data_IF_361995719125
#
_entry.id   IF_361995719125
#
_cell.length_a   1.000
_cell.length_b   1.000
_cell.length_c   1.000
_cell.angle_alpha   90.00
_cell.angle_beta   90.00
_cell.angle_gamma   90.00
#
_symmetry.space_group_name_H-M   'P 1'
#
loop_
_entity.id
_entity.type
_entity.pdbx_description
1 polymer ?
#
# COMPACT_ATOMS: atom_id res chain seq x y z
N UNK A 1 9.98 -6.09 -40.12
CA UNK A 1 10.16 -6.36 -38.87
C UNK A 1 9.55 -5.64 -38.32
N UNK A 2 8.84 -6.11 -36.97
CA UNK A 2 7.97 -5.99 -36.30
C UNK A 2 8.92 -4.78 -34.91
N UNK A 3 8.92 -3.59 -35.09
CA UNK A 3 9.60 -2.90 -34.28
C UNK A 3 8.84 -2.89 -32.81
N UNK A 4 9.41 -2.75 -31.51
CA UNK A 4 8.57 -2.95 -30.08
C UNK A 4 9.20 -1.70 -29.19
N UNK A 5 8.81 -0.68 -28.72
CA UNK A 5 9.52 0.49 -27.55
C UNK A 5 9.47 0.07 -26.29
N UNK A 6 10.81 -0.26 -25.70
CA UNK A 6 11.01 -0.48 -24.85
C UNK A 6 10.22 0.68 -23.96
N UNK A 7 9.37 0.17 -22.90
CA UNK A 7 8.39 1.14 -21.88
C UNK A 7 9.49 1.42 -20.79
N UNK A 8 11.11 1.10 -20.71
CA UNK A 8 12.04 1.00 -19.17
C UNK A 8 13.12 2.22 -20.07
N UNK A 9 13.13 2.47 -20.85
CA UNK A 9 14.52 3.47 -21.98
C UNK A 9 14.04 3.76 -23.10
N UNK A 10 12.85 3.65 -23.54
CA UNK A 10 12.13 4.79 -24.32
C UNK A 10 13.08 3.94 -25.97
N UNK A 11 13.97 2.94 -26.18
CA UNK A 11 14.53 2.93 -27.29
C UNK A 11 13.47 1.52 -27.99
N UNK A 12 13.63 1.98 -29.18
CA UNK A 12 13.07 1.31 -30.26
C UNK A 12 13.43 0.00 -30.66
N UNK A 13 13.16 -1.08 -30.56
CA UNK A 13 13.93 -2.65 -31.10
C UNK A 13 13.17 -3.48 -31.98
N UNK A 14 14.09 -4.55 -32.64
CA UNK A 14 13.43 -5.45 -32.93
C UNK A 14 12.72 -6.39 -32.38
N UNK A 15 11.50 -6.80 -32.38
CA UNK A 15 10.86 -7.40 -31.88
C UNK A 15 11.52 -8.53 -30.89
N UNK A 16 12.41 -10.01 -31.40
CA UNK A 16 13.10 -10.59 -31.49
C UNK A 16 14.73 -10.51 -30.26
N UNK A 17 14.82 -9.60 -30.20
CA UNK A 17 15.62 -8.53 -29.37
C UNK A 17 15.71 -8.26 -27.96
N UNK A 18 13.89 -8.16 -27.87
CA UNK A 18 13.48 -7.48 -26.98
C UNK A 18 14.08 -7.96 -25.58
N UNK A 19 13.81 -9.48 -25.22
CA UNK A 19 14.24 -10.12 -24.25
C UNK A 19 15.86 -10.09 -23.69
N UNK A 20 16.40 -10.24 -25.42
CA UNK A 20 17.67 -9.57 -24.57
C UNK A 20 18.11 -8.69 -24.48
N UNK A 21 17.40 -7.25 -24.64
CA UNK A 21 17.04 -5.99 -24.49
C UNK A 21 16.95 -5.89 -22.42
N UNK A 22 16.43 -6.39 -22.98
CA UNK A 22 15.53 -6.60 -20.99
C UNK A 22 16.10 -7.24 -20.32
N UNK A 23 17.00 -8.37 -20.55
CA UNK A 23 18.06 -9.22 -19.44
C UNK A 23 19.54 -8.33 -19.23
N UNK A 24 19.32 -7.17 -20.42
CA UNK A 24 20.78 -6.73 -20.50
C UNK A 24 20.84 -5.37 -19.93
N UNK A 25 20.42 -4.51 -19.90
CA UNK A 25 19.70 -3.08 -19.40
C UNK A 25 18.95 -3.25 -18.56
N UNK A 26 17.92 -3.90 -18.24
CA UNK A 26 16.89 -3.78 -16.87
C UNK A 26 16.94 -5.39 -16.20
N UNK A 27 18.20 -5.40 -15.77
CA UNK A 27 17.88 -6.63 -15.24
C UNK A 27 17.47 -7.29 -14.04
N UNK A 28 16.73 -5.64 -12.96
CA UNK A 28 15.94 -5.63 -12.05
C UNK A 28 14.25 -6.00 -12.46
N UNK A 29 13.97 -5.82 -13.86
CA UNK A 29 12.97 -5.92 -14.36
C UNK A 29 12.37 -7.47 -14.38
N UNK A 30 13.42 -7.88 -14.80
CA UNK A 30 13.53 -10.10 -15.28
C UNK A 30 12.82 -10.73 -13.83
N UNK A 31 13.79 -9.68 -12.68
CA UNK A 31 13.42 -10.28 -11.43
C UNK A 31 12.17 -10.19 -11.09
N UNK A 32 11.61 -8.69 -11.24
CA UNK A 32 10.45 -8.07 -10.93
C UNK A 32 9.45 -9.03 -12.15
N UNK A 33 9.68 -9.63 -13.06
CA UNK A 33 8.80 -10.06 -13.44
C UNK A 33 8.40 -11.48 -13.00
N UNK A 34 10.26 -12.40 -12.77
CA UNK A 34 9.85 -13.98 -12.23
C UNK A 34 9.29 -13.77 -11.15
N UNK A 35 9.13 -12.74 -10.16
CA UNK A 35 8.47 -12.93 -8.78
C UNK A 35 6.92 -12.20 -9.23
N UNK A 36 6.33 -11.54 -9.83
CA UNK A 36 5.17 -11.22 -9.99
C UNK A 36 4.67 -12.61 -11.14
N UNK A 37 4.94 -13.50 -11.36
CA UNK A 37 4.41 -14.51 -12.37
C UNK A 37 4.33 -15.83 -11.15
N UNK A 38 4.81 -15.57 -10.16
CA UNK A 38 4.86 -16.55 -8.89
C UNK A 38 3.25 -16.18 -8.16
N UNK A 39 2.27 -17.50 -7.82
CA UNK A 39 0.92 -17.57 -7.67
C UNK A 39 0.91 -16.98 -6.72
N UNK A 40 1.99 -18.45 -5.98
CA UNK A 40 1.55 -18.27 -4.31
C UNK A 40 2.57 -17.46 -3.34
N UNK A 41 1.92 -16.78 -2.42
CA UNK A 41 3.12 -16.17 -1.27
C UNK A 41 3.82 -17.00 -0.86
N UNK A 42 3.93 -18.34 -0.75
CA UNK A 42 5.09 -19.26 0.12
C UNK A 42 6.34 -19.12 -1.38
N UNK A 43 5.58 -19.09 -2.22
CA UNK A 43 6.47 -20.04 -3.18
C UNK A 43 7.40 -18.57 -3.88
N UNK A 44 6.71 -17.28 -3.40
CA UNK A 44 6.84 -16.34 -3.30
C UNK A 44 8.47 -15.68 -2.13
N UNK A 45 8.27 -15.99 -1.36
CA UNK A 45 8.70 -16.18 -0.21
C UNK A 45 10.30 -17.39 -0.39
N UNK A 46 9.93 -18.34 -0.99
CA UNK A 46 11.20 -19.03 -0.96
C UNK A 46 12.14 -18.87 -2.16
N UNK A 47 10.90 -18.28 -3.47
CA UNK A 47 12.37 -17.52 -4.52
C UNK A 47 12.88 -16.73 -3.95
N UNK A 48 12.30 -15.27 -3.41
CA UNK A 48 13.72 -14.29 -2.67
C UNK A 48 14.92 -15.13 -1.64
N UNK A 49 14.33 -15.85 -0.71
CA UNK A 49 15.05 -17.05 -0.38
C UNK A 49 16.53 -17.61 -0.91
N UNK A 50 16.24 -18.22 -1.85
CA UNK A 50 16.98 -18.76 -2.62
C UNK A 50 17.58 -17.59 -3.82
N UNK A 51 17.26 -16.93 -4.26
CA UNK A 51 17.91 -16.06 -4.83
C UNK A 51 18.68 -14.95 -4.07
N UNK A 52 18.29 -14.46 -2.48
CA UNK A 52 18.45 -13.49 -1.78
C UNK A 52 19.01 -14.17 -0.37
N UNK A 53 19.70 -14.81 0.28
CA UNK A 53 19.81 -15.88 0.94
C UNK A 53 20.26 -15.07 2.16
N UNK A 54 19.95 -14.20 2.24
CA UNK A 54 20.55 -12.58 3.33
C UNK A 54 19.57 -12.36 3.71
N UNK A 55 18.27 -12.37 2.92
CA UNK A 55 16.72 -12.08 3.41
C UNK A 55 16.00 -13.17 4.25
N UNK A 56 17.02 -14.65 4.83
CA UNK A 56 16.63 -15.22 5.90
C UNK A 56 17.13 -14.38 7.20
N UNK A 57 17.69 -13.85 7.67
CA UNK A 57 17.65 -13.23 8.80
C UNK A 57 17.15 -11.61 9.01
N UNK A 58 16.70 -11.75 8.05
CA UNK A 58 15.84 -9.41 7.60
C UNK A 58 14.59 -10.05 7.19
N UNK A 59 13.76 -9.51 8.08
CA UNK A 59 12.42 -9.52 7.76
C UNK A 59 12.13 -8.06 6.50
N UNK A 60 12.94 -6.88 7.29
CA UNK A 60 12.84 -5.41 6.42
C UNK A 60 13.32 -6.05 5.32
N UNK A 61 14.31 -6.43 4.70
CA UNK A 61 15.26 -6.89 3.38
C UNK A 61 14.24 -7.79 2.66
N UNK A 62 13.43 -8.67 3.49
CA UNK A 62 12.49 -9.50 3.17
C UNK A 62 11.80 -9.00 2.25
N UNK A 63 10.92 -7.93 2.85
CA UNK A 63 10.12 -7.09 2.97
C UNK A 63 10.41 -6.21 1.33
N UNK A 64 11.96 -5.78 1.43
CA UNK A 64 12.19 -4.98 0.39
C UNK A 64 12.42 -5.53 -0.85
N UNK A 65 12.94 -6.78 -1.00
CA UNK A 65 12.73 -7.86 -2.72
C UNK A 65 11.58 -7.98 -3.09
N UNK A 66 10.03 -8.48 -2.03
CA UNK A 66 9.22 -8.52 -2.19
C UNK A 66 8.20 -7.40 -2.71
N UNK A 67 8.72 -6.34 -2.35
CA UNK A 67 7.69 -4.86 -2.41
C UNK A 67 8.59 -4.59 -3.82
N UNK A 68 9.21 -4.36 -4.54
CA UNK A 68 10.47 -4.40 -5.87
C UNK A 68 9.50 -5.55 -7.06
N UNK A 69 9.11 -6.27 -6.55
CA UNK A 69 8.21 -7.23 -7.50
C UNK A 69 6.73 -7.00 -7.97
N UNK A 70 6.52 -5.68 -6.59
CA UNK A 70 5.20 -5.09 -6.40
C UNK A 70 4.63 -4.39 -7.51
N UNK A 71 3.78 -4.21 -8.12
CA UNK A 71 2.89 -3.56 -9.65
C UNK A 71 2.99 -1.59 -8.75
N UNK A 72 3.18 -0.76 -9.68
CA UNK A 72 3.20 0.22 -9.64
C UNK A 72 3.22 0.80 -8.16
N UNK A 73 3.90 0.15 -7.25
CA UNK A 73 4.87 0.45 -5.88
C UNK A 73 6.17 0.35 -6.52
N UNK A 74 6.65 1.71 -5.97
CA UNK A 74 8.19 2.06 -6.36
C UNK A 74 8.78 2.19 -4.81
N UNK A 75 9.84 1.42 -4.46
CA UNK A 75 10.66 1.54 -3.22
C UNK A 75 12.11 1.48 -3.35
N UNK A 76 12.32 2.41 -2.96
CA UNK A 76 13.93 2.67 -3.63
C UNK A 76 14.92 2.94 -1.39
N UNK A 77 15.95 2.96 -1.79
CA UNK A 77 16.62 3.51 -0.80
C UNK A 77 17.00 4.92 -1.01
N UNK A 78 17.31 5.52 -0.03
CA UNK A 78 17.95 6.86 0.69
C UNK A 78 18.79 7.02 1.46
N UNK A 79 20.06 6.86 1.75
CA UNK A 79 20.78 6.57 3.11
C UNK A 79 20.46 5.18 3.92
N UNK A 80 20.09 5.74 4.94
CA UNK A 80 19.31 4.62 5.59
C UNK A 80 17.65 4.67 6.35
N UNK A 81 16.99 5.26 5.08
CA UNK A 81 16.07 5.18 4.92
C UNK A 81 15.55 4.01 3.92
N UNK A 82 14.50 3.52 3.79
CA UNK A 82 13.34 2.98 2.80
C UNK A 82 11.99 4.10 2.56
N UNK A 83 12.23 4.37 1.48
CA UNK A 83 10.72 5.36 0.59
C UNK A 83 9.96 4.66 -0.49
N UNK A 84 8.91 4.44 0.11
CA UNK A 84 7.67 3.77 -0.37
C UNK A 84 7.17 4.88 -0.91
N UNK A 85 6.66 4.94 -2.62
CA UNK A 85 5.70 5.89 -3.07
C UNK A 85 5.06 4.50 -4.45
N UNK A 86 3.61 4.82 -4.24
CA UNK A 86 2.52 4.18 -4.27
C UNK A 86 1.11 4.92 -4.67
N UNK A 87 0.23 4.52 -5.63
CA UNK A 87 -1.10 4.95 -5.81
C UNK A 87 -1.58 4.45 -4.22
N UNK A 88 -2.84 5.20 -3.67
CA UNK A 88 -3.62 4.72 -2.78
C UNK A 88 -3.69 3.02 -2.41
N UNK A 89 -4.45 2.70 -3.59
CA UNK A 89 -5.19 1.48 -3.72
C UNK A 89 -3.71 0.35 -3.88
N UNK A 90 -2.74 0.43 -4.23
CA UNK A 90 -1.59 -0.52 -4.29
C UNK A 90 -0.73 -0.26 -3.32
N UNK A 91 -0.84 0.85 -2.13
CA UNK A 91 0.21 1.07 -0.69
C UNK A 91 -1.10 0.08 0.07
N UNK A 92 -2.48 0.49 0.10
CA UNK A 92 -3.02 -0.65 1.35
C UNK A 92 -3.20 -2.30 0.82
N UNK A 93 -3.03 -2.11 -0.52
CA UNK A 93 -3.29 -3.69 -0.44
C UNK A 93 -1.75 -4.49 -0.75
N UNK A 94 -1.05 -3.46 -1.25
CA UNK A 94 0.70 -3.76 -0.66
C UNK A 94 0.61 -4.04 0.90
N UNK A 95 -0.04 -3.15 1.97
CA UNK A 95 0.18 -3.42 2.94
C UNK A 95 -0.52 -4.59 3.68
N UNK A 96 -1.16 -5.49 3.05
CA UNK A 96 -2.45 -6.16 3.52
C UNK A 96 -0.99 -7.89 3.33
N UNK A 97 -0.60 -7.82 2.11
CA UNK A 97 0.31 -8.66 1.56
C UNK A 97 1.39 -8.54 2.25
N UNK A 98 1.86 -7.56 2.53
CA UNK A 98 3.36 -7.21 3.35
C UNK A 98 3.56 -7.92 4.72
N UNK A 99 2.34 -7.64 5.88
CA UNK A 99 2.50 -8.81 6.75
C UNK A 99 2.21 -10.37 6.84
N UNK A 100 1.41 -10.95 5.81
CA UNK A 100 1.41 -11.82 5.26
C UNK A 100 2.62 -12.63 4.86
N UNK A 101 3.16 -12.03 3.60
CA UNK A 101 4.76 -11.85 3.67
C UNK A 101 6.20 -12.36 4.33
N UNK A 102 5.87 -11.69 5.90
CA UNK A 102 7.06 -11.62 6.94
C UNK A 102 6.71 -12.71 7.98
N UNK A 103 5.29 -13.23 8.34
CA UNK A 103 4.55 -13.81 8.96
C UNK A 103 5.26 -15.55 8.27
N UNK A 104 4.82 -15.61 6.92
CA UNK A 104 5.29 -16.66 5.93
C UNK A 104 6.77 -17.06 6.20
N UNK A 105 7.59 -15.90 6.18
CA UNK A 105 9.31 -15.29 5.82
C UNK A 105 9.50 -16.44 7.22
N UNK A 106 8.76 -15.54 8.40
CA UNK A 106 8.97 -16.48 9.51
C UNK A 106 8.76 -17.79 10.25
N UNK A 107 8.07 -18.46 9.39
CA UNK A 107 7.12 -19.90 9.55
C UNK A 107 8.35 -20.57 8.46
N UNK A 108 8.94 -20.30 7.31
CA UNK A 108 9.48 -21.00 6.57
C UNK A 108 10.49 -21.37 6.82
N UNK A 109 11.32 -20.17 7.63
CA UNK A 109 12.32 -20.61 8.05
C UNK A 109 12.82 -21.16 9.58
N UNK A 110 11.62 -22.07 9.91
CA UNK A 110 11.88 -23.26 10.85
C UNK A 110 13.05 -22.34 12.09
N UNK A 111 12.90 -22.35 13.56
CA UNK A 111 13.83 -22.06 14.18
C UNK A 111 14.74 -23.45 13.92
N UNK A 112 15.67 -23.34 12.84
CA UNK A 112 17.10 -24.50 13.42
C UNK A 112 17.15 -23.89 15.32
N UNK A 113 17.28 -25.35 15.63
CA UNK A 113 17.21 -25.00 17.55
C UNK A 113 18.47 -24.24 17.85
N UNK A 114 19.19 -23.60 16.98
CA UNK A 114 20.29 -22.71 17.33
C UNK A 114 19.90 -21.64 17.84
N UNK A 115 20.12 -21.65 19.52
CA UNK A 115 19.63 -20.32 20.08
C UNK A 115 20.36 -18.89 19.96
N UNK A 116 20.27 -18.83 18.68
CA UNK A 116 19.98 -17.14 17.90
C UNK A 116 18.95 -16.82 18.34
N UNK A 117 19.02 -15.60 18.87
CA UNK A 117 17.75 -14.68 19.95
C UNK A 117 17.93 -13.92 18.09
N UNK A 118 16.48 -14.05 17.68
CA UNK A 118 16.20 -13.52 16.24
C UNK A 118 16.18 -11.61 16.83
N UNK A 119 16.98 -11.07 15.43
CA UNK A 119 17.23 -9.34 16.00
C UNK A 119 15.79 -9.20 16.30
N UNK A 120 15.82 -8.09 17.53
CA UNK A 120 14.64 -8.12 18.17
C UNK A 120 14.16 -6.52 17.35
N UNK A 121 13.47 -7.25 16.86
CA UNK A 121 12.13 -6.43 15.82
C UNK A 121 12.20 -4.91 16.81
N UNK A 122 13.21 -3.84 16.12
CA UNK A 122 13.22 -2.43 16.70
C UNK A 122 11.45 -1.98 16.69
N UNK A 123 10.68 -1.75 17.67
CA UNK A 123 9.58 -1.65 18.14
C UNK A 123 9.20 0.45 18.13
N UNK A 124 8.11 0.82 17.59
CA UNK A 124 7.72 2.37 17.34
C UNK A 124 7.79 2.46 18.94
N UNK A 125 8.81 3.66 19.27
CA UNK A 125 8.25 4.04 19.95
C UNK A 125 6.98 5.03 20.80
N UNK A 126 6.34 4.40 20.87
CA UNK A 126 4.61 5.38 20.61
C UNK A 126 4.29 6.39 21.87
N UNK A 127 4.18 7.72 21.55
CA UNK A 127 3.99 8.59 22.66
C UNK A 127 2.84 8.50 22.82
N UNK A 128 1.78 7.58 22.52
CA UNK A 128 0.08 7.61 22.62
C UNK A 128 0.00 6.54 21.87
N UNK A 129 -0.94 5.53 22.64
CA UNK A 129 -1.58 4.68 22.44
C UNK A 129 -2.10 4.95 20.98
N UNK A 130 -1.82 3.76 20.05
CA UNK A 130 -2.84 3.52 18.52
C UNK A 130 -4.19 4.25 18.40
N UNK A 131 -5.15 3.91 19.30
CA UNK A 131 -6.65 3.74 19.64
C UNK A 131 -6.71 4.96 20.50
N UNK A 132 -5.86 6.10 20.75
CA UNK A 132 -6.22 7.33 21.53
C UNK A 132 -6.14 8.52 20.11
N UNK A 133 -4.38 7.94 19.99
CA UNK A 133 -4.57 9.14 18.74
C UNK A 133 -5.45 8.94 17.16
N UNK A 134 -5.87 7.10 17.48
CA UNK A 134 -7.18 7.41 15.68
C UNK A 134 -8.41 8.48 16.25
N UNK A 135 -8.60 8.26 17.24
CA UNK A 135 -9.56 8.60 18.56
C UNK A 135 -10.03 9.88 18.11
N UNK A 136 -8.73 10.88 18.62
CA UNK A 136 -8.04 12.09 18.67
C UNK A 136 -8.33 12.63 16.95
N UNK A 137 -7.70 12.46 16.18
CA UNK A 137 -7.50 12.22 14.87
C UNK A 137 -8.93 12.66 14.34
N UNK A 138 -9.96 11.43 14.30
CA UNK A 138 -10.93 11.34 13.78
C UNK A 138 -12.24 12.41 14.33
N UNK A 139 -11.78 12.97 15.38
CA UNK A 139 -12.71 14.05 15.92
C UNK A 139 -11.96 14.99 15.63
N UNK A 140 -11.14 15.70 15.13
CA UNK A 140 -10.74 16.64 14.92
C UNK A 140 -10.55 17.29 13.13
N UNK A 141 -10.65 15.45 12.80
CA UNK A 141 -10.47 15.39 11.18
C UNK A 141 -11.73 14.41 10.55
N UNK A 142 -12.74 15.01 10.58
CA UNK A 142 -13.86 14.09 10.33
C UNK A 142 -14.12 12.98 8.76
N UNK A 143 -13.25 14.10 8.04
CA UNK A 143 -12.99 13.55 6.52
C UNK A 143 -11.94 12.24 6.86
N UNK A 144 -11.40 12.49 7.47
CA UNK A 144 -10.35 11.29 7.84
C UNK A 144 -10.88 9.72 8.06
N UNK A 145 -12.14 9.91 8.08
CA UNK A 145 -12.84 8.60 8.53
C UNK A 145 -13.06 7.69 7.31
N UNK A 146 -13.00 8.73 6.30
CA UNK A 146 -13.29 7.46 5.18
C UNK A 146 -12.02 7.76 4.50
N UNK A 147 -10.72 8.27 5.44
CA UNK A 147 -9.76 8.10 3.67
C UNK A 147 -8.54 7.37 4.87
N UNK A 148 -8.03 6.66 4.62
CA UNK A 148 -7.04 5.42 5.48
C UNK A 148 -5.88 6.22 5.22
N UNK A 149 -5.35 6.73 4.08
CA UNK A 149 -4.03 7.34 3.95
C UNK A 149 -3.80 8.73 4.71
N UNK A 150 -5.27 9.62 4.58
CA UNK A 150 -5.02 10.75 5.53
C UNK A 150 -4.64 10.30 6.78
N UNK A 151 -5.42 9.55 7.51
CA UNK A 151 -5.56 9.29 8.92
C UNK A 151 -3.92 8.62 9.21
N UNK A 152 -3.52 7.87 8.48
CA UNK A 152 -2.49 7.21 9.03
C UNK A 152 -1.42 8.45 8.96
N UNK A 153 -1.14 9.27 7.79
CA UNK A 153 -0.50 10.66 7.44
C UNK A 153 -0.47 11.14 8.95
N UNK A 154 -1.81 11.69 9.28
CA UNK A 154 -2.21 12.64 11.06
C UNK A 154 -1.57 11.55 12.03
N UNK A 155 -1.92 10.33 11.90
CA UNK A 155 -1.15 9.34 12.99
C UNK A 155 0.42 9.33 13.26
N UNK A 156 0.97 9.06 12.35
CA UNK A 156 2.28 8.98 11.82
C UNK A 156 3.43 10.48 12.34
N UNK A 157 2.44 11.50 12.36
CA UNK A 157 3.08 12.25 12.67
C UNK A 157 3.70 12.44 13.79
N UNK A 158 3.18 11.43 15.06
CA UNK A 158 3.67 10.90 16.33
C UNK A 158 4.93 10.55 16.42
N UNK A 159 5.45 10.12 14.89
CA UNK A 159 6.46 9.19 14.98
C UNK A 159 7.73 10.22 14.18
N UNK A 160 7.78 11.60 13.50
CA UNK A 160 8.40 12.17 13.48
C UNK A 160 10.04 12.18 13.51
N UNK A 161 9.68 12.47 15.00
CA UNK A 161 11.16 12.19 15.63
C UNK A 161 11.87 11.20 15.48
N UNK A 162 11.29 9.94 15.08
CA UNK A 162 12.29 8.41 14.84
C UNK A 162 12.79 8.66 13.20
N UNK A 163 12.07 9.76 12.69
CA UNK A 163 12.51 9.99 11.16
C UNK A 163 11.32 9.24 10.44
N UNK A 164 10.46 8.83 10.90
CA UNK A 164 9.04 8.55 10.10
C UNK A 164 8.22 9.76 9.67
N UNK A 165 8.06 9.39 8.04
CA UNK A 165 7.67 10.61 7.78
C UNK A 165 6.31 10.10 6.30
N UNK A 166 5.01 10.22 6.33
CA UNK A 166 4.44 9.92 5.32
C UNK A 166 3.42 11.02 4.97
N UNK A 167 3.42 11.38 3.42
CA UNK A 167 2.65 12.06 3.14
C UNK A 167 1.54 11.44 1.92
N UNK A 168 0.30 11.57 1.85
CA UNK A 168 -0.91 11.13 1.26
C UNK A 168 -0.94 12.73 0.29
N UNK A 169 -0.68 12.63 -1.13
CA UNK A 169 -1.66 13.46 -2.00
C UNK A 169 -3.14 13.12 -2.58
N UNK A 170 -3.78 14.37 -2.19
CA UNK A 170 -5.54 13.72 -2.46
C UNK A 170 -5.57 14.50 -4.04
N UNK A 171 -4.79 14.99 -4.35
CA UNK A 171 -5.23 15.47 -5.84
C UNK A 171 -4.40 13.91 -6.88
N UNK A 172 -3.74 13.24 -6.67
CA UNK A 172 -2.79 12.16 -7.33
C UNK A 172 -3.53 10.94 -6.70
N UNK A 173 -3.72 10.70 -5.43
CA UNK A 173 -3.99 9.78 -4.84
C UNK A 173 -2.92 8.57 -4.30
N UNK A 174 -1.56 9.45 -4.24
CA UNK A 174 -0.54 8.98 -4.07
C UNK A 174 -0.19 8.67 -2.60
N UNK A 175 0.70 8.11 -2.42
CA UNK A 175 1.17 8.02 -0.89
C UNK A 175 2.66 7.78 -0.89
N UNK A 176 3.37 8.85 -0.27
CA UNK A 176 4.92 8.69 0.00
C UNK A 176 5.08 7.86 1.83
N UNK A 177 5.64 7.42 1.81
CA UNK A 177 6.25 6.85 3.31
C UNK A 177 7.79 6.72 3.31
N UNK A 178 8.19 7.79 4.08
CA UNK A 178 9.97 7.26 4.36
C UNK A 178 10.43 6.84 5.92
N UNK A 179 10.85 5.89 6.13
CA UNK A 179 11.05 5.62 7.33
C UNK A 179 12.83 4.54 7.54
N UNK A 180 13.21 4.83 8.10
CA UNK A 180 14.49 4.05 9.01
C UNK A 180 14.23 2.66 8.16
N UNK A 181 15.47 2.10 7.55
CA UNK A 181 15.21 0.58 7.13
C UNK A 181 15.26 -0.15 8.61
N UNK A 182 15.99 -0.09 9.62
CA UNK A 182 15.50 -0.92 10.69
C UNK A 182 13.98 -0.87 11.65
N UNK A 183 13.24 0.43 10.98
CA UNK A 183 11.75 0.98 11.80
C UNK A 183 10.95 0.81 10.28
N UNK A 184 11.22 0.17 9.32
CA UNK A 184 10.55 0.42 8.25
C UNK A 184 8.97 -0.98 8.71
N UNK A 185 9.29 -2.17 8.69
CA UNK A 185 8.73 -3.39 9.18
C UNK A 185 7.24 -2.44 10.13
N UNK A 186 8.10 -2.04 11.16
CA UNK A 186 7.40 -1.77 12.60
C UNK A 186 6.25 -0.85 12.08
N UNK A 187 6.79 0.28 10.46
CA UNK A 187 5.69 1.42 10.71
C UNK A 187 4.77 0.83 10.01
N UNK A 188 5.05 -0.15 8.89
CA UNK A 188 3.66 -1.02 7.92
C UNK A 188 3.06 -1.22 8.69
N UNK A 189 3.53 -2.15 9.91
CA UNK A 189 2.12 -2.96 10.67
C UNK A 189 1.51 -1.56 11.43
N UNK A 190 2.24 -0.55 12.30
CA UNK A 190 1.50 0.55 12.68
C UNK A 190 0.67 0.90 11.76
N UNK A 191 0.71 1.40 10.20
CA UNK A 191 -0.28 1.53 9.71
C UNK A 191 -1.55 0.56 9.57
N UNK A 192 -1.24 -0.46 9.32
CA UNK A 192 -2.43 -1.46 9.26
C UNK A 192 -3.21 -1.51 10.53
N UNK A 193 -2.74 -1.82 11.70
CA UNK A 193 -3.41 -1.16 12.99
C UNK A 193 -4.28 -0.37 12.69
N UNK A 194 -3.84 1.16 12.50
CA UNK A 194 -4.15 2.47 11.75
C UNK A 194 -5.28 2.74 11.35
N UNK A 195 -5.57 1.60 10.33
CA UNK A 195 -6.30 1.11 9.30
C UNK A 195 -7.30 0.49 9.26
N UNK A 196 -7.34 -0.50 10.52
CA UNK A 196 -8.23 -1.36 11.26
C UNK A 196 -8.62 -0.65 12.40
N UNK A 197 -8.47 0.07 13.13
CA UNK A 197 -8.70 0.79 14.37
C UNK A 197 -9.54 2.16 13.67
N UNK A 198 -9.59 2.66 12.62
CA UNK A 198 -10.47 3.11 11.24
C UNK A 198 -11.34 2.50 11.13
N UNK A 199 -11.80 1.31 10.61
CA UNK A 199 -13.12 0.42 10.48
C UNK A 199 -13.35 0.21 11.75
N UNK A 200 -13.20 -0.14 12.74
CA UNK A 200 -13.79 -0.39 14.03
C UNK A 200 -14.21 0.64 14.32
N UNK A 201 -13.91 2.12 14.41
CA UNK A 201 -14.04 2.92 14.82
C UNK A 201 -16.05 3.79 14.07
N UNK A 202 -15.56 3.27 13.06
CA UNK A 202 -16.25 3.48 11.93
C UNK A 202 -18.29 2.84 12.29
N UNK A 203 -17.84 1.31 12.35
CA UNK A 203 -18.68 0.36 13.11
C UNK A 203 -19.32 0.53 14.00
N UNK A 204 -18.66 1.48 15.61
CA UNK A 204 -19.08 1.49 16.54
C UNK A 204 -20.05 2.80 16.39
N UNK A 205 -19.32 3.69 15.43
CA UNK A 205 -19.73 5.33 15.39
C UNK A 205 -20.29 5.51 13.95
N UNK A 206 -21.70 4.81 13.81
CA UNK A 206 -22.08 4.81 12.03
C UNK A 206 -22.63 6.55 12.13
N UNK A 207 -22.37 6.80 10.22
CA UNK A 207 -22.50 7.95 10.20
C UNK A 207 -23.46 8.58 9.90
N UNK A 208 -24.49 9.29 10.63
CA UNK A 208 -25.95 9.93 10.63
C UNK A 208 -25.15 11.07 9.70
N UNK A 209 -25.89 10.21 8.50
CA UNK A 209 -26.06 11.86 7.20
C UNK A 209 -27.02 13.09 8.04
N UNK A 210 -26.23 14.10 7.83
CA UNK A 210 -27.34 15.22 8.41
C UNK A 210 -28.34 15.49 6.95
N UNK A 211 -29.42 16.11 7.67
CA UNK A 211 -30.78 15.91 7.17
C UNK A 211 -30.74 16.65 5.81
N UNK A 212 -29.58 17.62 6.22
CA UNK A 212 -29.09 18.15 4.44
C UNK A 212 -28.24 17.90 3.42
N UNK A 213 -27.97 16.30 3.55
CA UNK A 213 -27.06 15.70 3.06
C UNK A 213 -27.80 14.58 2.61
N UNK A 214 -28.91 14.11 3.18
CA UNK A 214 -30.26 13.41 2.98
C UNK A 214 -31.06 13.79 1.69
N UNK A 215 -31.62 15.39 2.22
CA UNK A 215 -31.89 16.06 1.12
C UNK A 215 -31.22 16.62 -0.19
N UNK A 216 -29.91 16.86 -0.35
CA UNK A 216 -29.02 16.71 -1.58
C UNK A 216 -29.72 15.29 -1.99
N UNK A 217 -29.18 14.26 -1.48
CA UNK A 217 -29.04 13.03 -2.21
C UNK A 217 -30.47 12.57 -2.38
N UNK A 218 -31.49 13.15 -2.40
CA UNK A 218 -33.28 12.93 -2.48
C UNK A 218 -33.30 13.82 -4.15
N UNK A 219 -32.90 14.96 -3.81
CA UNK A 219 -32.67 15.88 -4.67
C UNK A 219 -31.98 15.49 -5.88
N UNK A 220 -30.95 15.09 -5.92
CA UNK A 220 -29.98 14.28 -7.08
C UNK A 220 -30.64 12.88 -7.73
N UNK A 221 -31.20 12.35 -6.69
CA UNK A 221 -31.64 10.84 -7.27
C UNK A 221 -33.17 11.30 -8.19
N UNK A 222 -34.02 12.25 -7.62
CA UNK A 222 -34.76 12.91 -8.34
C UNK A 222 -34.72 13.43 -9.79
N UNK A 223 -33.84 14.37 -9.76
CA UNK A 223 -32.83 15.13 -10.95
C UNK A 223 -32.67 14.03 -11.79
N UNK A 224 -32.00 12.90 -11.51
CA UNK A 224 -31.60 12.00 -12.74
C UNK A 224 -32.47 11.23 -12.92
N UNK A 225 -33.14 10.92 -12.09
CA UNK A 225 -34.47 10.18 -12.67
C UNK A 225 -35.85 11.06 -13.65
N UNK A 226 -35.88 12.16 -13.44
CA UNK A 226 -36.30 12.87 -14.76
C UNK A 226 -35.89 13.07 -15.19
N UNK A 227 -34.68 13.13 -15.75
CA UNK A 227 -33.61 13.44 -16.89
C UNK A 227 -33.58 11.54 -17.69
N UNK A 228 -33.52 10.69 -16.87
CA UNK A 228 -33.44 9.48 -17.65
C UNK A 228 -35.32 9.36 -18.45
N UNK A 229 -35.83 9.65 -17.53
CA UNK A 229 -37.50 10.00 -18.31
C UNK A 229 -37.63 10.45 -19.49
N UNK A 230 -36.86 11.93 -19.37
CA UNK A 230 -36.65 13.10 -20.55
C UNK A 230 -35.89 12.49 -21.70
N UNK A 231 -34.84 11.73 -21.73
CA UNK A 231 -34.13 11.33 -22.90
C UNK A 231 -34.45 9.76 -23.29
N UNK A 232 -35.55 8.96 -22.86
CA UNK A 232 -35.85 7.71 -23.46
C UNK A 232 -35.15 6.76 -23.18
N UNK A 233 -34.31 6.95 -22.25
CA UNK A 233 -33.19 6.00 -22.41
C UNK A 233 -33.28 5.10 -21.12
N UNK A 234 -33.18 3.73 -21.43
CA UNK A 234 -33.12 2.89 -19.71
C UNK A 234 -32.32 2.64 -19.45
N UNK A 235 -32.08 3.47 -18.52
CA UNK A 235 -30.62 3.86 -17.94
C UNK A 235 -31.13 2.62 -16.26
N UNK A 236 -30.62 1.66 -16.23
CA UNK A 236 -31.06 1.32 -15.04
C UNK A 236 -30.05 2.33 -14.34
N UNK A 237 -30.48 2.50 -12.65
CA UNK A 237 -30.26 3.09 -12.37
C UNK A 237 -28.27 2.56 -11.35
N UNK A 238 -28.05 1.52 -11.59
CA UNK A 238 -26.38 0.65 -11.01
C UNK A 238 -25.44 1.26 -11.56
N UNK A 239 -25.03 2.45 -12.06
CA UNK A 239 -23.85 3.24 -12.38
C UNK A 239 -24.14 4.27 -11.00
N UNK A 240 -24.57 4.33 -9.81
CA UNK A 240 -23.89 4.87 -8.89
C UNK A 240 -22.84 5.26 -8.58
N UNK A 241 -21.89 6.34 -9.65
CA UNK A 241 -20.49 6.29 -8.79
C UNK A 241 -20.63 7.65 -7.57
N UNK A 242 -20.69 7.22 -6.66
CA UNK A 242 -20.34 8.25 -5.76
C UNK A 242 -19.42 9.46 -5.61
N UNK A 243 -19.25 10.62 -6.31
CA UNK A 243 -18.59 11.77 -6.82
C UNK A 243 -17.80 12.11 -5.46
N UNK A 244 -16.64 12.02 -4.97
CA UNK A 244 -15.89 12.15 -3.76
C UNK A 244 -15.07 13.14 -4.02
N UNK A 245 -15.89 13.93 -3.49
CA UNK A 245 -15.56 15.53 -2.92
C UNK A 245 -14.16 15.82 -2.26
#
# INVERSE_FOLDING_TARGET
MTKVLCSYCNTWLAFKDYDAHITQAHPEQVERRALLSIETAEKQVEYIYNHHPETKQDNGLLLFYFAKGYPKLNLYEEGNNYIIKAPYDNFFYFLKRANSITRLGRHIRQPEKTGETLISTISLKSPIKTKDAVKQVLEQIPQARYNEGLLAERVLRYFQPQGVEMHYDKNTQEITLKAPKALMLAVLRHIETIARRSREYREAHPFTESPKAQERKVEYEFSTHEWAERSGNNWLPNTYIPMRD
#
